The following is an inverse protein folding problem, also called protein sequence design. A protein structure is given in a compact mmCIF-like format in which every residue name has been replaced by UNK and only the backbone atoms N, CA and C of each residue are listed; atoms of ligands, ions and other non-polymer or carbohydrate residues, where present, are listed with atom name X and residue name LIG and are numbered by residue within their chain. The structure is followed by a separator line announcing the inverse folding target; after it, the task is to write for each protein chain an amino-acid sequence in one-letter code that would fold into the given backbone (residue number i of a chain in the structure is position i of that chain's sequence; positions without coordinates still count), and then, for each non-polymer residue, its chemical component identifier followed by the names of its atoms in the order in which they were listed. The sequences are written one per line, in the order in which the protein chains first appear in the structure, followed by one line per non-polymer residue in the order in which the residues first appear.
data_IF_555171487833
#
_entry.id   IF_555171487833
#
_cell.length_a   1.000
_cell.length_b   1.000
_cell.length_c   1.000
_cell.angle_alpha   90.00
_cell.angle_beta   90.00
_cell.angle_gamma   90.00
#
_symmetry.space_group_name_H-M   'P 1'
#
loop_
_entity.id
_entity.type
_entity.pdbx_description
1 polymer ?
#
# COMPACT_ATOMS: atom_id res chain seq x y z
N UNK A 1 -39.61 -23.47 1.21
CA UNK A 1 -37.98 -22.64 1.14
C UNK A 1 -37.78 -21.79 0.18
N UNK A 2 -37.60 -20.09 0.46
CA UNK A 2 -37.58 -19.67 -0.62
C UNK A 2 -36.16 -19.05 -0.96
N UNK A 3 -35.48 -19.41 -1.72
CA UNK A 3 -33.56 -19.13 -1.73
C UNK A 3 -33.70 -17.56 -2.16
N UNK A 4 -33.17 -16.94 -1.15
CA UNK A 4 -32.90 -15.55 -1.04
C UNK A 4 -31.97 -15.33 -1.86
N UNK A 5 -32.86 -14.43 -3.08
CA UNK A 5 -32.37 -13.94 -4.41
C UNK A 5 -31.11 -12.99 -4.26
N UNK A 6 -30.10 -13.47 -4.74
CA UNK A 6 -28.46 -13.16 -4.74
C UNK A 6 -29.13 -11.13 -4.58
N UNK A 7 -28.64 -10.90 -4.09
CA UNK A 7 -28.53 -9.15 -4.15
C UNK A 7 -27.25 -9.35 -5.30
N UNK A 8 -27.08 -8.75 -6.67
CA UNK A 8 -26.59 -8.47 -7.48
C UNK A 8 -25.53 -7.23 -6.88
N UNK A 9 -24.76 -7.38 -7.27
CA UNK A 9 -23.28 -6.38 -7.28
C UNK A 9 -23.76 -5.13 -7.81
N UNK A 10 -24.12 -3.92 -7.18
CA UNK A 10 -25.00 -2.56 -7.91
C UNK A 10 -23.98 -2.36 -9.10
N UNK A 11 -23.95 -2.25 -10.15
CA UNK A 11 -23.38 -1.71 -11.00
C UNK A 11 -22.71 -0.15 -11.18
N UNK A 12 -22.95 0.44 -10.14
CA UNK A 12 -22.22 1.52 -9.58
C UNK A 12 -20.57 1.57 -8.98
N UNK A 13 -20.32 0.14 -8.27
CA UNK A 13 -19.12 -0.39 -7.54
C UNK A 13 -17.88 -0.22 -8.83
N UNK A 14 -18.05 -0.70 -9.79
CA UNK A 14 -17.06 -0.98 -10.96
C UNK A 14 -16.49 0.12 -11.30
N UNK A 15 -16.63 1.23 -11.34
CA UNK A 15 -15.94 2.06 -11.51
C UNK A 15 -15.36 2.87 -10.77
N UNK A 16 -15.19 2.66 -9.36
CA UNK A 16 -14.60 2.93 -8.58
C UNK A 16 -13.34 2.14 -7.80
N UNK A 17 -13.88 1.02 -8.05
CA UNK A 17 -12.65 -0.07 -8.18
C UNK A 17 -11.55 -0.15 -9.31
N UNK A 18 -12.03 0.08 -10.54
CA UNK A 18 -11.10 0.45 -11.56
C UNK A 18 -10.07 1.43 -10.95
N UNK A 19 -10.92 3.12 -10.24
CA UNK A 19 -9.92 3.69 -10.48
C UNK A 19 -8.82 3.62 -8.92
N UNK A 20 -9.53 2.70 -7.79
CA UNK A 20 -9.06 2.36 -7.01
C UNK A 20 -7.40 1.32 -7.21
N UNK A 21 -7.80 0.57 -8.30
CA UNK A 21 -6.84 -0.41 -8.74
C UNK A 21 -5.86 0.28 -9.41
N UNK A 22 -6.27 1.34 -10.17
CA UNK A 22 -5.25 1.90 -10.94
C UNK A 22 -4.55 3.02 -10.04
N UNK A 23 -5.35 3.51 -9.04
CA UNK A 23 -4.23 4.14 -8.20
C UNK A 23 -3.15 3.38 -7.34
N UNK A 24 -3.88 2.45 -7.07
CA UNK A 24 -2.16 1.21 -6.63
C UNK A 24 -1.25 0.77 -7.26
N UNK A 25 -1.50 0.83 -8.40
CA UNK A 25 -0.74 0.43 -9.77
C UNK A 25 0.47 1.50 -9.98
N UNK A 26 -0.08 3.21 -9.78
CA UNK A 26 0.43 4.26 -9.77
C UNK A 26 1.06 4.78 -8.91
N UNK A 27 1.09 4.50 -7.45
CA UNK A 27 1.39 4.60 -6.53
C UNK A 27 2.54 3.67 -6.01
N UNK A 28 2.47 2.42 -6.43
CA UNK A 28 3.41 1.66 -6.11
C UNK A 28 4.89 1.53 -7.39
N UNK A 29 4.25 1.72 -8.62
CA UNK A 29 4.94 2.13 -9.27
C UNK A 29 5.57 3.78 -9.19
N UNK A 30 5.18 4.90 -9.05
CA UNK A 30 5.74 5.82 -8.28
C UNK A 30 6.79 5.49 -6.78
N UNK A 31 6.25 4.58 -5.99
CA UNK A 31 7.10 4.84 -5.02
C UNK A 31 8.78 3.78 -5.39
N UNK A 32 8.82 2.50 -6.51
CA UNK A 32 9.73 1.96 -7.15
C UNK A 32 10.81 2.96 -7.45
N UNK A 33 10.66 3.71 -8.81
CA UNK A 33 10.30 4.79 -9.22
C UNK A 33 11.61 5.86 -8.29
N UNK A 34 10.90 6.37 -7.14
CA UNK A 34 11.85 7.35 -6.15
C UNK A 34 12.42 6.13 -5.70
N UNK A 35 12.80 5.39 -5.01
CA UNK A 35 13.84 4.37 -4.62
C UNK A 35 14.90 4.33 -5.55
N UNK A 36 14.75 3.70 -6.77
CA UNK A 36 15.77 3.50 -7.65
C UNK A 36 16.37 4.99 -7.98
N UNK A 37 15.77 6.11 -8.32
CA UNK A 37 16.66 7.47 -8.44
C UNK A 37 17.30 8.19 -7.29
N UNK A 38 16.99 7.65 -5.75
CA UNK A 38 17.62 7.95 -4.63
C UNK A 38 18.55 7.24 -4.89
N UNK A 39 18.32 6.15 -4.86
CA UNK A 39 19.70 5.11 -4.59
C UNK A 39 20.82 5.16 -5.77
N UNK A 40 20.26 5.95 -6.90
CA UNK A 40 21.40 5.51 -7.70
C UNK A 40 21.37 7.12 -8.47
N UNK A 41 21.05 8.05 -8.35
CA UNK A 41 21.10 9.49 -9.35
C UNK A 41 20.80 10.32 -8.06
N UNK A 42 21.99 10.81 -7.42
CA UNK A 42 21.73 11.67 -6.09
C UNK A 42 22.05 12.97 -7.06
N UNK A 43 21.01 13.56 -8.02
CA UNK A 43 21.51 15.57 -8.39
C UNK A 43 20.69 15.81 -7.83
N UNK A 44 21.16 17.32 -7.38
CA UNK A 44 20.41 18.22 -6.78
C UNK A 44 18.64 18.50 -6.89
N UNK A 45 18.26 18.42 -8.45
CA UNK A 45 17.04 18.33 -9.03
C UNK A 45 16.36 16.98 -9.02
N UNK A 46 16.74 16.09 -8.74
CA UNK A 46 15.95 14.89 -8.89
C UNK A 46 15.52 14.96 -7.35
N UNK A 47 16.60 15.14 -6.07
CA UNK A 47 15.66 15.19 -4.81
C UNK A 47 14.73 15.81 -4.68
N UNK A 48 14.16 17.07 -5.42
CA UNK A 48 12.85 17.69 -5.23
C UNK A 48 11.72 16.84 -6.02
N UNK A 49 12.40 16.42 -6.81
CA UNK A 49 10.99 15.43 -7.90
C UNK A 49 10.30 13.81 -6.87
N UNK A 50 11.54 13.61 -6.42
CA UNK A 50 11.38 12.56 -5.78
C UNK A 50 10.71 12.57 -4.67
N UNK A 51 10.64 13.46 -3.17
CA UNK A 51 9.75 14.18 -2.37
C UNK A 51 8.51 14.68 -2.69
N UNK A 52 8.50 14.87 -3.67
CA UNK A 52 7.05 14.93 -4.36
C UNK A 52 6.29 13.47 -4.72
N UNK A 53 7.46 12.70 -5.57
CA UNK A 53 6.82 11.28 -5.62
C UNK A 53 6.54 10.40 -4.04
N UNK A 54 7.36 10.92 -2.80
CA UNK A 54 6.49 10.63 -1.90
C UNK A 54 5.66 10.78 -0.96
N UNK A 55 5.32 12.22 -1.45
CA UNK A 55 3.89 12.45 -1.12
C UNK A 55 2.58 11.66 -1.74
N UNK A 56 3.24 11.89 -2.79
CA UNK A 56 1.78 11.55 -3.87
C UNK A 56 1.46 10.04 -3.80
N UNK A 57 2.58 9.17 -3.90
CA UNK A 57 2.96 7.40 -3.86
C UNK A 57 1.52 6.82 -2.38
N UNK A 58 1.78 7.40 -1.25
CA UNK A 58 0.73 7.01 -0.21
C UNK A 58 -0.53 7.09 -0.68
N UNK A 59 -0.19 8.48 -1.06
CA UNK A 59 -2.27 8.73 -1.37
C UNK A 59 -2.74 7.92 -2.38
N UNK A 60 -2.02 7.63 -3.45
CA UNK A 60 -2.79 6.73 -4.32
C UNK A 60 -2.93 5.05 -3.42
N UNK A 61 -1.92 4.87 -2.88
CA UNK A 61 -1.92 3.55 -1.95
C UNK A 61 -2.78 3.35 -1.13
N UNK A 62 -3.45 5.07 -0.95
CA UNK A 62 -5.07 4.73 0.19
C UNK A 62 -5.70 4.88 -0.84
N UNK A 63 -6.04 5.22 -2.22
CA UNK A 63 -7.36 4.75 -2.70
C UNK A 63 -7.23 3.58 -3.14
N UNK A 64 -5.87 3.02 -3.47
CA UNK A 64 -5.96 1.60 -3.37
C UNK A 64 -6.24 0.63 -2.30
N UNK A 65 -5.48 0.73 -1.34
CA UNK A 65 -6.30 0.18 0.10
C UNK A 65 -7.62 0.25 0.04
N UNK A 66 -8.48 1.38 0.07
CA UNK A 66 -9.67 1.51 -0.43
C UNK A 66 -10.68 1.22 -0.60
N UNK A 67 -10.19 0.55 -2.07
CA UNK A 67 -10.55 -0.33 -3.09
C UNK A 67 -10.46 -1.44 -2.59
N UNK A 68 -9.64 -2.33 -1.84
CA UNK A 68 -9.45 -3.60 -1.49
C UNK A 68 -10.10 -3.66 -0.19
N UNK A 69 -10.66 -2.96 0.66
CA UNK A 69 -11.38 -3.03 1.74
C UNK A 69 -12.59 -2.99 0.89
N UNK A 70 -13.31 -1.96 0.04
CA UNK A 70 -14.52 -2.16 -0.26
C UNK A 70 -15.41 -3.51 -1.02
N UNK A 71 -13.62 -3.86 -1.81
CA UNK A 71 -14.51 -5.26 -2.56
C UNK A 71 -14.34 -6.18 -1.59
N UNK A 72 -13.41 -6.46 -0.09
CA UNK A 72 -13.13 -7.23 0.65
C UNK A 72 -13.76 -7.69 1.90
N UNK A 73 -14.80 -5.99 2.22
CA UNK A 73 -14.58 -6.07 3.82
C UNK A 73 -15.71 -7.25 4.33
N UNK A 74 -16.78 -8.02 3.37
CA UNK A 74 -17.97 -8.86 3.22
C UNK A 74 -16.67 -10.60 4.52
N UNK A 75 -15.64 -10.51 3.42
CA UNK A 75 -15.19 -11.77 3.97
C UNK A 75 -13.70 -11.46 4.53
N UNK A 76 -13.41 -10.63 4.91
CA UNK A 76 -12.49 -10.17 5.32
C UNK A 76 -12.87 -9.55 7.04
N UNK A 77 -12.69 -10.28 7.79
CA UNK A 77 -13.36 -9.63 9.33
C UNK A 77 -11.73 -9.77 10.70
N UNK A 78 -12.29 -9.73 11.60
CA UNK A 78 -11.22 -9.36 13.28
C UNK A 78 -9.82 -9.02 12.62
N UNK A 79 -9.21 -9.81 12.28
CA UNK A 79 -7.77 -9.46 12.70
C UNK A 79 -7.40 -8.50 11.51
N UNK A 80 -8.15 -8.96 10.62
CA UNK A 80 -8.19 -8.35 8.99
C UNK A 80 -8.41 -6.66 8.89
N UNK A 81 -9.82 -6.56 9.31
CA UNK A 81 -10.54 -5.38 9.39
C UNK A 81 -9.36 -4.69 10.61
N UNK A 82 -8.78 -5.01 11.33
CA UNK A 82 -7.60 -4.23 12.44
C UNK A 82 -7.14 -3.53 11.32
N UNK A 83 -6.25 -4.75 10.61
CA UNK A 83 -5.14 -4.67 9.55
C UNK A 83 -5.58 -3.48 8.82
N UNK A 84 -7.18 -3.38 8.29
CA UNK A 84 -7.02 -2.09 7.45
C UNK A 84 -7.47 -0.74 7.42
N UNK A 85 -7.67 -0.80 9.17
CA UNK A 85 -7.26 0.23 9.94
C UNK A 85 -5.76 0.83 10.38
N UNK A 86 -5.38 -0.53 11.08
CA UNK A 86 -3.66 0.30 10.92
C UNK A 86 -2.94 0.90 9.57
N UNK A 87 -3.38 0.10 8.38
CA UNK A 87 -2.91 0.31 7.14
C UNK A 87 -3.16 1.43 6.72
N UNK A 88 -4.61 2.45 6.54
CA UNK A 88 -4.89 3.20 6.12
C UNK A 88 -4.26 4.61 7.73
N UNK A 89 -4.25 3.89 8.94
CA UNK A 89 -3.32 5.10 9.83
C UNK A 89 -1.88 4.99 9.37
N UNK A 90 -1.25 4.40 8.76
CA UNK A 90 0.07 3.91 8.83
C UNK A 90 0.49 4.78 6.97
N UNK A 91 -0.54 4.73 6.10
CA UNK A 91 -0.25 5.28 5.12
C UNK A 91 -0.50 7.00 5.06
N UNK A 92 -1.55 7.60 5.90
CA UNK A 92 -1.99 9.09 6.40
C UNK A 92 -0.43 9.65 7.03
N UNK A 93 0.27 8.84 8.08
CA UNK A 93 0.95 9.15 9.01
C UNK A 93 1.97 9.49 7.99
N UNK A 94 2.67 8.55 6.71
CA UNK A 94 3.58 8.91 5.53
C UNK A 94 3.36 10.33 5.37
N UNK A 95 2.03 10.41 4.63
CA UNK A 95 1.71 11.34 4.14
C UNK A 95 1.75 12.48 4.98
N UNK A 96 1.19 12.83 5.76
CA UNK A 96 1.56 13.56 7.46
C UNK A 96 3.81 14.09 7.48
N UNK A 97 4.43 12.81 7.53
CA UNK A 97 5.44 12.85 7.61
C UNK A 97 5.95 13.46 6.61
N UNK A 98 6.03 13.36 5.12
CA UNK A 98 6.57 13.81 3.80
C UNK A 98 5.93 15.44 4.09
N UNK A 99 4.85 15.60 4.78
CA UNK A 99 4.62 17.27 4.50
C UNK A 99 4.67 18.01 5.35
N UNK A 100 5.29 17.19 6.65
CA UNK A 100 5.73 18.03 7.62
C UNK A 100 7.13 18.26 7.55
N UNK A 101 7.91 17.40 6.97
CA UNK A 101 9.05 17.67 6.48
C UNK A 101 9.48 19.24 5.37
N UNK A 102 8.99 19.55 4.66
CA UNK A 102 8.59 20.88 3.96
C UNK A 102 8.28 22.10 5.28
N UNK A 103 7.81 21.61 6.38
CA UNK A 103 7.16 22.93 7.03
C UNK A 103 8.22 22.93 8.51
N UNK A 104 8.32 21.57 8.95
CA UNK A 104 9.43 21.36 9.83
C UNK A 104 10.78 20.86 9.92
N UNK A 105 11.03 20.63 8.68
CA UNK A 105 12.59 19.84 8.31
C UNK A 105 12.41 18.93 8.34
N UNK A 106 13.93 17.89 8.14
CA UNK A 106 13.98 16.70 7.65
C UNK A 106 13.61 15.59 9.11
N UNK A 107 14.28 16.05 10.09
CA UNK A 107 14.03 15.25 11.57
C UNK A 107 13.26 14.87 11.43
N UNK A 108 11.66 16.21 12.07
CA UNK A 108 10.19 15.57 12.25
C UNK A 108 9.49 14.52 11.00
N UNK A 109 10.07 15.01 10.11
CA UNK A 109 10.12 14.13 8.43
C UNK A 109 10.02 12.54 9.23
N UNK A 110 11.49 12.09 9.23
CA UNK A 110 11.85 11.03 9.44
C UNK A 110 11.12 10.35 10.76
N UNK A 111 10.87 10.99 11.80
CA UNK A 111 10.23 10.52 13.27
C UNK A 111 8.83 10.20 12.53
N UNK A 112 8.29 11.12 11.99
CA UNK A 112 6.50 10.67 11.82
C UNK A 112 6.47 9.56 10.67
N UNK A 113 7.42 9.51 9.44
CA UNK A 113 7.46 8.42 8.49
C UNK A 113 7.78 7.52 9.69
N UNK A 114 8.65 7.16 9.97
CA UNK A 114 8.84 5.74 10.85
C UNK A 114 8.09 5.46 11.42
N UNK A 115 7.19 5.94 12.28
CA UNK A 115 5.89 5.74 12.89
C UNK A 115 4.90 5.27 12.02
N UNK A 116 4.73 6.01 10.66
CA UNK A 116 3.95 5.39 9.75
C UNK A 116 4.07 4.20 9.05
N UNK A 117 5.41 4.02 8.56
CA UNK A 117 6.03 2.61 9.06
C UNK A 117 5.22 1.76 9.42
N UNK A 118 5.62 1.40 10.67
CA UNK A 118 5.77 0.34 11.70
C UNK A 118 4.37 0.05 11.88
N UNK A 119 3.54 1.14 11.72
CA UNK A 119 1.63 0.87 11.81
C UNK A 119 1.77 0.26 10.39
N UNK A 120 1.93 0.64 9.51
CA UNK A 120 1.24 0.51 8.05
C UNK A 120 1.96 -1.09 8.00
N UNK A 121 3.16 -1.50 8.39
CA UNK A 121 3.75 -3.11 8.21
C UNK A 121 3.05 -4.34 9.05
N UNK A 122 2.45 -3.53 10.57
CA UNK A 122 1.64 -4.09 11.20
C UNK A 122 0.04 -4.32 10.95
N UNK A 123 0.01 -3.38 10.27
CA UNK A 123 -1.48 -3.08 9.66
C UNK A 123 -1.20 -4.46 8.27
N UNK A 124 -0.62 -4.27 7.71
CA UNK A 124 -0.49 -5.30 6.41
C UNK A 124 -0.13 -6.57 6.88
N UNK A 125 0.40 -6.88 7.91
CA UNK A 125 0.90 -8.00 8.66
C UNK A 125 -0.79 -8.68 9.04
N UNK A 126 -1.13 -8.19 10.29
CA UNK A 126 -2.61 -8.46 10.30
C UNK A 126 -3.50 -8.92 8.99
N UNK A 127 -3.52 -8.14 8.15
CA UNK A 127 -4.49 -8.02 6.90
C UNK A 127 -4.22 -9.38 6.47
N UNK A 128 -2.79 -9.68 6.10
CA UNK A 128 -1.82 -10.63 5.07
C UNK A 128 -2.21 -11.66 5.76
N UNK A 129 -2.58 -12.37 7.06
CA UNK A 129 -2.61 -13.30 7.97
C UNK A 129 -4.18 -14.00 8.03
N UNK A 130 -5.14 -12.90 7.77
CA UNK A 130 -6.29 -12.94 7.50
C UNK A 130 -7.03 -13.15 6.11
N UNK A 131 -6.13 -12.69 5.03
CA UNK A 131 -6.35 -13.26 4.03
C UNK A 131 -5.39 -14.55 3.71
N UNK A 132 -4.28 -14.81 4.21
CA UNK A 132 -4.43 -16.20 3.50
C UNK A 132 -5.14 -17.12 4.34
N UNK A 133 -5.78 -16.58 5.94
CA UNK A 133 -6.57 -17.30 6.57
C UNK A 133 -8.15 -17.99 5.87
N UNK A 134 -8.56 -16.68 5.07
CA UNK A 134 -9.92 -16.91 4.57
C UNK A 134 -10.06 -17.24 2.77
N UNK A 135 -8.37 -16.98 2.49
CA UNK A 135 -8.09 -17.49 0.74
C UNK A 135 -8.98 -15.98 0.01
N UNK A 136 -8.86 -14.53 0.70
CA UNK A 136 -10.25 -14.04 -0.13
C UNK A 136 -9.26 -13.66 -1.58
N UNK A 137 -7.96 -13.90 -1.79
CA UNK A 137 -7.38 -13.34 -3.00
C UNK A 137 -6.69 -14.49 -4.04
N UNK A 138 -7.30 -15.40 -4.70
CA UNK A 138 -7.33 -16.25 -5.44
C UNK A 138 -5.74 -16.98 -5.99
N UNK A 139 -4.85 -15.93 -6.25
CA UNK A 139 -3.78 -16.39 -6.20
C UNK A 139 -2.32 -15.61 -6.04
N UNK A 140 -2.92 -14.67 -4.70
CA UNK A 140 -2.18 -14.04 -4.27
C UNK A 140 -2.25 -13.49 -3.16
N UNK A 141 -3.01 -14.52 -2.48
CA UNK A 141 -3.41 -14.46 -0.85
C UNK A 141 -1.95 -14.20 0.30
N UNK A 142 -1.01 -14.50 -0.18
CA UNK A 142 0.51 -14.27 0.86
C UNK A 142 0.80 -12.57 0.50
N UNK A 143 0.26 -12.08 -0.82
CA UNK A 143 1.14 -10.34 -1.29
C UNK A 143 0.48 -9.12 0.12
N UNK A 144 -0.46 -9.21 0.97
CA UNK A 144 -0.02 -8.15 1.85
C UNK A 144 0.84 -8.30 3.15
N UNK A 145 0.89 -10.32 3.74
CA UNK A 145 1.77 -10.02 4.85
C UNK A 145 3.10 -10.25 3.93
N UNK A 146 3.65 -10.61 2.70
CA UNK A 146 4.82 -10.44 1.90
C UNK A 146 4.99 -8.49 2.50
N UNK A 147 3.84 -8.03 1.96
CA UNK A 147 4.43 -6.63 1.43
C UNK A 147 4.74 -5.90 2.93
N UNK A 148 4.26 -6.42 4.48
CA UNK A 148 4.61 -6.26 5.65
C UNK A 148 5.17 -6.52 6.08
N UNK A 149 6.00 -7.58 5.95
CA UNK A 149 7.45 -7.98 6.25
C UNK A 149 8.29 -7.19 5.48
N UNK A 150 8.46 -6.59 4.30
CA UNK A 150 9.41 -5.91 3.47
C UNK A 150 9.71 -5.12 4.00
N UNK A 151 8.51 -3.87 5.00
CA UNK A 151 8.87 -2.60 5.66
C UNK A 151 10.19 -2.98 6.87
N UNK A 152 10.15 -3.93 8.20
CA UNK A 152 10.86 -3.86 8.69
C UNK A 152 12.11 -4.35 8.50
N UNK A 153 12.41 -5.20 7.32
CA UNK A 153 13.52 -5.66 6.43
C UNK A 153 14.12 -4.42 5.59
N UNK A 154 13.77 -3.13 5.42
CA UNK A 154 14.04 -2.01 5.37
C UNK A 154 14.65 -1.61 5.74
N UNK A 155 14.21 -1.00 6.91
CA UNK A 155 14.24 -0.55 8.07
C UNK A 155 15.72 -1.16 8.50
N UNK A 156 15.95 -2.71 8.91
CA UNK A 156 17.07 -3.12 9.59
C UNK A 156 18.22 -3.36 8.47
N UNK A 157 17.84 -3.06 7.16
CA UNK A 157 19.21 -2.65 6.00
C UNK A 157 20.23 -1.47 6.67
N UNK A 158 19.45 -0.48 7.27
CA UNK A 158 20.07 0.73 7.46
C UNK A 158 20.56 1.49 6.26
N UNK A 159 21.47 2.21 6.42
CA UNK A 159 22.15 3.18 5.67
C UNK A 159 22.52 1.79 3.94
N UNK A 160 22.58 0.42 3.94
CA UNK A 160 23.37 -0.14 3.41
C UNK A 160 22.29 -0.05 1.88
N UNK A 161 22.66 0.95 1.05
CA UNK A 161 21.82 1.22 -0.23
C UNK A 161 21.31 0.34 -1.15
N UNK A 162 22.15 -0.85 -1.13
CA UNK A 162 22.15 -1.81 -2.28
C UNK A 162 21.39 -3.02 -1.56
N UNK A 163 20.79 -3.11 -0.36
CA UNK A 163 19.95 -4.02 0.44
C UNK A 163 18.47 -3.24 0.14
N UNK A 164 18.42 -1.66 0.86
CA UNK A 164 17.24 -1.27 1.33
C UNK A 164 16.90 -1.04 -0.22
N UNK A 165 17.43 -0.71 -1.36
CA UNK A 165 16.53 -0.15 -2.90
C UNK A 165 15.64 -1.08 -3.31
N UNK A 166 16.09 -2.38 -3.64
CA UNK A 166 15.56 -3.42 -3.86
C UNK A 166 14.29 -4.18 -3.28
N UNK A 167 15.04 -4.14 -2.13
CA UNK A 167 13.35 -4.26 -0.62
C UNK A 167 12.50 -3.26 -0.68
N UNK A 168 12.53 -2.48 -0.51
CA UNK A 168 11.81 -0.79 -1.16
C UNK A 168 10.96 -1.34 -2.74
N UNK A 169 11.90 -1.40 -3.46
CA UNK A 169 11.32 -1.46 -4.66
C UNK A 169 9.71 -2.67 -4.68
N UNK A 170 10.60 -4.02 -3.84
CA UNK A 170 9.72 -4.98 -3.88
C UNK A 170 8.33 -4.80 -3.51
N UNK A 171 8.39 -3.96 -2.28
CA UNK A 171 7.34 -3.31 -1.75
C UNK A 171 6.30 -2.14 -2.64
N UNK A 172 6.95 -1.25 -3.37
CA UNK A 172 6.38 -1.04 -4.64
C UNK A 172 5.72 -1.61 -5.45
N UNK A 173 6.62 -2.84 -5.99
CA UNK A 173 5.53 -4.05 -6.21
C UNK A 173 4.69 -4.33 -6.10
N UNK A 174 4.57 -4.86 -4.74
CA UNK A 174 3.23 -5.46 -4.40
C UNK A 174 2.00 -4.72 -4.16
N UNK A 175 2.42 -3.24 -4.24
CA UNK A 175 1.06 -2.18 -4.33
C UNK A 175 0.47 -2.60 -5.87
N UNK A 176 1.51 -2.24 -6.87
CA UNK A 176 1.42 -2.80 -8.25
C UNK A 176 0.58 -4.16 -8.23
N UNK A 177 0.93 -5.44 -7.84
CA UNK A 177 0.28 -6.57 -8.05
C UNK A 177 -0.90 -6.76 -7.11
N UNK A 178 -1.51 -5.56 -5.94
CA UNK A 178 -2.26 -5.56 -5.48
C UNK A 178 -3.63 -4.71 -6.26
N UNK A 179 -2.83 -3.32 -6.97
CA UNK A 179 -3.86 -3.16 -7.83
C UNK A 179 -3.83 -4.15 -9.32
N UNK A 180 -3.30 -4.68 -9.79
CA UNK A 180 -3.70 -5.81 -10.75
C UNK A 180 -4.69 -7.14 -10.40
N UNK A 181 -4.55 -7.69 -9.36
CA UNK A 181 -5.40 -8.48 -8.54
C UNK A 181 -7.19 -7.88 -8.18
N UNK A 182 -7.05 -6.42 -7.97
CA UNK A 182 -8.20 -5.77 -8.07
C UNK A 182 -8.96 -6.02 -9.37
N UNK A 183 -8.13 -5.58 -10.44
CA UNK A 183 -8.77 -5.03 -11.76
C UNK A 183 -8.72 -6.82 -12.19
N UNK A 184 -8.53 -7.60 -11.89
CA UNK A 184 -8.61 -9.19 -11.99
C UNK A 184 -10.02 -9.33 -11.91
N UNK A 185 -10.50 -9.12 -10.44
CA UNK A 185 -12.18 -9.13 -10.35
C UNK A 185 -12.84 -8.90 -10.50
N UNK A 186 -12.18 -7.13 -11.22
CA UNK A 186 -13.85 -6.42 -11.52
C UNK A 186 -13.65 -7.03 -13.28
N UNK A 187 -12.63 -7.36 -14.16
CA UNK A 187 -13.17 -8.34 -15.38
C UNK A 187 -14.12 -9.49 -15.05
N UNK A 188 -14.03 -10.30 -13.73
CA UNK A 188 -14.30 -11.71 -13.94
C UNK A 188 -15.96 -11.22 -13.21
N UNK A 189 -16.33 -10.30 -13.00
CA UNK A 189 -17.67 -9.33 -12.15
C UNK A 189 -18.60 -9.13 -13.12
#
# INVERSE_FOLDING_TARGET
MECPEGKMPSKTGEPLLRVAALASIVGGALWGVKVVLDGFVPAPGVIEITDVLFFVAPLLMIAGLAGVHARYAGRIMGMGRTGFVNGFIGLALLVVGFASGLSFGAEEAIRISSFGFLILAFGLVLLGLEVLKVAAFPRWNFLPLAMGLLVPLSVISGDAVLLRAPISALFGLGWVLLGLVLLSDVADA
#
